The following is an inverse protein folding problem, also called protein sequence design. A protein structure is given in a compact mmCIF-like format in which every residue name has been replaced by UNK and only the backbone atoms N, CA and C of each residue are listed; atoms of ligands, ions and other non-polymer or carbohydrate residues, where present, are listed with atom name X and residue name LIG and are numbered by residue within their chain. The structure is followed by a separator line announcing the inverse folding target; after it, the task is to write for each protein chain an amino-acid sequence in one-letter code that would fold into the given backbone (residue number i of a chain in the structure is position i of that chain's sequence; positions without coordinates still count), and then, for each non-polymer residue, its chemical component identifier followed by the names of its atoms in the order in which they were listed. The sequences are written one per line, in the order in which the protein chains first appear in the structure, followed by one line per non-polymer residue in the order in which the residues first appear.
data_IF_575094031218
#
_entry.id   IF_575094031218
#
_cell.length_a   1.000
_cell.length_b   1.000
_cell.length_c   1.000
_cell.angle_alpha   90.00
_cell.angle_beta   90.00
_cell.angle_gamma   90.00
#
_symmetry.space_group_name_H-M   'P 1'
#
loop_
_entity.id
_entity.type
_entity.pdbx_description
1 polymer ?
#
# COMPACT_ATOMS: atom_id res chain seq x y z
N UNK A 1 7.10 -20.01 3.91
CA UNK A 1 6.95 -20.72 5.43
C UNK A 1 8.41 -19.90 5.69
N UNK A 2 9.01 -19.78 4.60
CA UNK A 2 10.95 -19.61 5.76
C UNK A 2 10.74 -18.11 5.56
N UNK A 3 9.91 -17.15 4.88
CA UNK A 3 9.79 -16.20 4.51
C UNK A 3 9.83 -15.24 5.75
N UNK A 4 8.21 -16.03 6.00
CA UNK A 4 7.61 -15.09 7.17
C UNK A 4 8.58 -15.22 8.68
N UNK A 5 9.32 -16.58 8.84
CA UNK A 5 10.50 -16.58 9.71
C UNK A 5 11.63 -15.53 9.71
N UNK A 6 11.59 -15.28 8.50
CA UNK A 6 13.15 -14.74 8.49
C UNK A 6 12.67 -13.17 8.84
N UNK A 7 11.54 -12.52 8.19
CA UNK A 7 10.86 -11.21 8.15
C UNK A 7 10.36 -11.46 10.33
N UNK A 8 10.01 -11.99 10.93
CA UNK A 8 10.03 -11.33 12.47
C UNK A 8 11.39 -11.52 13.14
N UNK A 9 12.36 -12.74 11.94
CA UNK A 9 13.60 -12.56 13.05
C UNK A 9 14.61 -11.12 12.82
N UNK A 10 14.29 -10.27 11.57
CA UNK A 10 15.02 -8.95 10.89
C UNK A 10 14.45 -7.82 11.35
N UNK A 11 13.01 -8.19 11.30
CA UNK A 11 12.30 -6.66 12.19
C UNK A 11 11.58 -6.58 13.15
N UNK A 12 12.46 -5.52 13.88
CA UNK A 12 12.23 -5.09 15.11
C UNK A 12 10.79 -4.80 15.26
N UNK A 13 10.03 -4.98 16.62
CA UNK A 13 9.21 -4.86 16.34
C UNK A 13 8.34 -3.33 16.14
N UNK A 14 7.56 -3.25 14.66
CA UNK A 14 7.31 -1.72 14.38
C UNK A 14 6.21 -1.73 15.44
N UNK A 15 6.14 0.16 16.10
CA UNK A 15 4.96 0.42 16.61
C UNK A 15 3.78 0.48 15.89
N UNK A 16 2.37 -0.22 16.60
CA UNK A 16 1.29 0.17 15.76
C UNK A 16 1.09 1.50 15.16
N UNK A 17 1.32 2.38 15.87
CA UNK A 17 1.53 3.74 15.41
C UNK A 17 2.40 4.37 14.09
N UNK A 18 3.25 3.38 13.68
CA UNK A 18 4.17 3.56 12.61
C UNK A 18 3.71 3.30 11.65
N UNK A 19 2.70 1.91 11.68
CA UNK A 19 1.87 1.21 10.39
C UNK A 19 1.01 2.27 10.34
N UNK A 20 0.26 2.78 10.89
CA UNK A 20 -1.10 3.18 11.00
C UNK A 20 -0.72 4.76 10.26
N UNK A 21 0.51 5.27 10.99
CA UNK A 21 0.55 6.32 10.03
C UNK A 21 1.52 6.22 8.45
N UNK A 22 1.86 5.40 8.59
CA UNK A 22 2.23 4.75 6.81
C UNK A 22 0.85 3.88 5.44
N UNK A 23 -0.46 2.98 6.46
CA UNK A 23 -1.59 3.45 5.95
C UNK A 23 -2.14 4.56 5.44
N UNK A 24 -2.19 5.34 6.77
CA UNK A 24 -3.19 6.46 5.96
C UNK A 24 -2.22 7.58 5.62
N UNK A 25 -0.78 8.05 5.74
CA UNK A 25 -0.21 9.10 4.68
C UNK A 25 0.20 8.16 3.28
N UNK A 26 0.20 7.15 3.17
CA UNK A 26 0.69 6.87 2.34
C UNK A 26 -0.11 5.53 1.32
N UNK A 27 -0.67 4.78 1.32
CA UNK A 27 -1.57 3.64 1.50
C UNK A 27 -3.14 4.20 0.52
N UNK A 28 -3.71 5.08 1.17
CA UNK A 28 -4.84 5.63 1.04
C UNK A 28 -4.49 6.40 0.01
N UNK A 29 -4.03 7.69 0.18
CA UNK A 29 -3.70 8.16 -1.31
C UNK A 29 -3.25 8.06 -2.24
N UNK A 30 -2.82 6.63 -2.37
CA UNK A 30 -2.16 6.08 -3.53
C UNK A 30 -2.72 5.06 -4.10
N UNK A 31 -3.79 4.78 -3.44
CA UNK A 31 -5.19 3.56 -3.70
C UNK A 31 -5.80 4.46 -4.84
N UNK A 32 -6.19 5.69 -3.83
CA UNK A 32 -7.13 6.59 -4.90
C UNK A 32 -6.47 7.53 -5.99
N UNK A 33 -5.28 7.65 -5.96
CA UNK A 33 -4.77 7.91 -7.48
C UNK A 33 -5.18 6.92 -8.11
N UNK A 34 -4.29 5.54 -7.86
CA UNK A 34 -4.58 4.23 -8.67
C UNK A 34 -6.10 4.08 -9.43
N UNK A 35 -6.88 4.00 -8.87
CA UNK A 35 -8.25 4.23 -9.01
C UNK A 35 -8.63 5.39 -10.20
N UNK A 36 -8.37 6.68 -9.85
CA UNK A 36 -8.35 7.45 -10.82
C UNK A 36 -7.84 7.36 -11.94
N UNK A 37 -6.78 7.12 -11.97
CA UNK A 37 -5.57 6.85 -13.14
C UNK A 37 -6.36 5.54 -14.36
N UNK A 38 -6.75 4.73 -13.43
CA UNK A 38 -7.21 3.79 -13.87
C UNK A 38 -8.59 3.78 -14.84
N UNK A 39 -9.67 4.28 -14.14
CA UNK A 39 -10.94 5.55 -14.23
C UNK A 39 -10.57 5.84 -15.52
N UNK A 40 -10.20 7.27 -15.51
CA UNK A 40 -9.05 7.76 -16.94
C UNK A 40 -8.81 6.89 -17.79
N UNK A 41 -7.71 5.94 -17.80
CA UNK A 41 -7.45 5.07 -18.81
C UNK A 41 -8.58 4.50 -19.23
N UNK A 42 -9.59 3.73 -18.94
CA UNK A 42 -10.96 3.03 -19.36
C UNK A 42 -11.41 3.96 -20.05
N UNK A 43 -12.12 5.50 -19.37
CA UNK A 43 -12.56 6.09 -20.08
C UNK A 43 -12.21 6.89 -21.48
N UNK A 44 -10.78 7.12 -21.11
CA UNK A 44 -10.02 7.22 -22.80
C UNK A 44 -9.67 6.03 -23.82
N UNK A 45 -10.09 4.86 -23.38
CA UNK A 45 -10.08 3.68 -24.17
C UNK A 45 -11.52 2.75 -24.48
N UNK A 46 -12.37 3.94 -23.84
CA UNK A 46 -13.65 3.06 -23.91
C UNK A 46 -14.53 4.28 -25.55
N UNK A 47 -13.74 5.21 -25.95
CA UNK A 47 -14.07 6.20 -26.64
C UNK A 47 -13.16 5.57 -27.77
#
# INVERSE_FOLDING_TARGET
MMMFILIRASLPRPRYDQVMSFGWKICLPLTLINLLVTAAVILWQAQ
#
